data_IF_678929500347
#
_entry.id   IF_678929500347
#
_cell.length_a   1.000
_cell.length_b   1.000
_cell.length_c   1.000
_cell.angle_alpha   90.00
_cell.angle_beta   90.00
_cell.angle_gamma   90.00
#
_symmetry.space_group_name_H-M   'P 1'
#
loop_
_entity.id
_entity.type
_entity.pdbx_description
1 polymer ?
#
# COMPACT_ATOMS: atom_id res chain seq x y z
N UNK A 1 7.91 -6.64 56.58
CA UNK A 1 8.34 -5.50 57.24
C UNK A 1 9.87 -5.55 56.36
N UNK A 2 10.40 -5.76 55.20
CA UNK A 2 12.37 -5.28 54.75
C UNK A 2 12.09 -4.27 53.64
N UNK A 3 12.30 -3.19 54.12
CA UNK A 3 12.74 -1.58 53.23
C UNK A 3 14.19 -2.06 52.90
N UNK A 4 14.24 -1.98 51.50
CA UNK A 4 15.52 -1.36 51.05
C UNK A 4 15.96 -0.75 49.92
N UNK A 5 15.49 0.44 49.99
CA UNK A 5 16.14 1.23 48.85
C UNK A 5 17.58 1.84 49.04
N UNK A 6 17.75 2.17 47.42
CA UNK A 6 19.26 2.25 47.38
C UNK A 6 18.98 2.86 45.58
N UNK A 7 19.60 4.52 46.11
CA UNK A 7 19.06 5.23 44.92
C UNK A 7 21.00 5.45 44.60
N UNK A 8 20.59 6.62 43.45
CA UNK A 8 21.43 7.44 42.86
C UNK A 8 22.81 6.89 41.96
N UNK A 9 23.31 7.47 40.98
CA UNK A 9 23.44 8.64 40.32
C UNK A 9 24.88 9.41 39.61
N UNK A 10 24.96 10.15 38.83
CA UNK A 10 26.37 10.62 38.12
C UNK A 10 27.19 9.49 37.46
N UNK A 11 27.30 9.56 35.97
CA UNK A 11 27.73 10.90 35.22
C UNK A 11 28.96 11.09 34.39
N UNK A 12 29.23 10.66 33.21
CA UNK A 12 30.36 10.77 32.72
C UNK A 12 30.26 11.17 31.51
N UNK A 13 30.51 12.85 31.97
CA UNK A 13 30.54 13.82 30.69
C UNK A 13 31.82 13.68 29.97
N UNK A 14 32.66 13.59 29.02
CA UNK A 14 33.43 13.89 28.54
C UNK A 14 33.23 14.68 26.92
N UNK A 15 33.54 16.06 27.14
CA UNK A 15 33.49 17.08 26.10
C UNK A 15 34.70 16.94 25.53
N UNK A 16 34.76 16.85 24.00
CA UNK A 16 36.09 17.51 23.21
C UNK A 16 35.26 17.95 22.23
N UNK A 17 35.85 19.10 21.98
CA UNK A 17 35.75 20.35 21.24
C UNK A 17 36.32 20.11 19.77
N UNK A 18 35.43 20.86 18.74
CA UNK A 18 36.04 20.94 17.41
C UNK A 18 34.59 21.13 16.53
N UNK A 19 34.89 22.18 16.04
CA UNK A 19 34.77 23.14 14.68
C UNK A 19 33.21 23.13 14.08
N UNK A 20 32.84 24.15 14.43
CA UNK A 20 31.92 25.26 13.31
C UNK A 20 32.06 24.55 12.14
N UNK A 21 30.61 24.12 11.10
CA UNK A 21 30.51 24.72 9.64
C UNK A 21 28.89 24.34 10.33
N UNK A 22 27.79 25.04 9.82
CA UNK A 22 26.60 25.49 10.11
C UNK A 22 25.64 23.96 9.04
N UNK A 23 25.10 23.28 10.43
CA UNK A 23 24.81 22.18 10.01
C UNK A 23 22.47 22.45 10.64
N UNK A 24 22.61 22.98 9.78
CA UNK A 24 20.98 22.62 10.00
C UNK A 24 20.38 21.26 10.77
N UNK A 25 19.64 21.29 11.95
CA UNK A 25 19.52 20.28 12.62
C UNK A 25 18.27 20.21 11.57
N UNK A 26 18.02 19.06 10.53
CA UNK A 26 17.38 18.12 10.63
C UNK A 26 16.39 17.90 11.71
N UNK A 27 14.88 18.07 12.10
CA UNK A 27 14.20 17.78 13.00
C UNK A 27 13.68 16.60 11.92
N UNK A 28 13.25 15.75 12.92
CA UNK A 28 12.63 14.65 11.85
C UNK A 28 10.99 15.23 11.64
N UNK A 29 11.09 15.52 10.44
CA UNK A 29 9.88 15.75 9.84
C UNK A 29 8.81 14.80 9.70
N UNK A 30 7.71 15.18 10.94
CA UNK A 30 6.55 14.43 11.17
C UNK A 30 5.91 14.29 10.04
N UNK A 31 5.51 13.24 9.46
CA UNK A 31 4.92 12.90 8.20
C UNK A 31 3.82 13.94 8.25
N UNK A 32 3.83 15.09 7.64
CA UNK A 32 2.92 16.04 7.49
C UNK A 32 2.21 15.69 6.00
N UNK A 33 1.71 14.35 6.03
CA UNK A 33 0.95 13.89 4.85
C UNK A 33 -0.09 13.66 5.76
N UNK A 34 -1.28 13.95 5.34
CA UNK A 34 -2.71 13.54 5.70
C UNK A 34 -2.88 11.88 5.27
N UNK A 35 -3.00 11.38 6.51
CA UNK A 35 -2.63 9.81 6.45
C UNK A 35 -3.89 9.57 5.01
N UNK A 36 -3.55 9.06 3.99
CA UNK A 36 -4.74 8.76 2.50
C UNK A 36 -5.73 7.93 3.43
N UNK A 37 -6.78 8.13 3.05
CA UNK A 37 -8.30 7.60 3.22
C UNK A 37 -8.36 6.44 2.19
N UNK A 38 -9.19 5.54 2.88
CA UNK A 38 -9.56 3.63 1.68
C UNK A 38 -10.88 4.18 2.44
N UNK A 39 -11.63 3.78 1.35
CA UNK A 39 -13.27 3.24 1.14
C UNK A 39 -13.09 1.85 0.61
N UNK A 40 -13.63 1.12 1.43
CA UNK A 40 -14.01 -0.75 0.82
C UNK A 40 -15.02 -0.04 0.11
N UNK A 41 -14.69 -0.79 -1.12
CA UNK A 41 -16.14 -0.48 -2.16
C UNK A 41 -17.01 -1.40 -2.45
N UNK A 42 -16.50 -2.47 -2.55
CA UNK A 42 -17.24 -3.71 -2.61
C UNK A 42 -16.15 -5.16 -2.34
N UNK A 43 -17.20 -5.80 -2.00
CA UNK A 43 -16.70 -7.23 -1.18
C UNK A 43 -17.12 -8.40 -2.34
N UNK A 44 -17.02 -9.18 -2.76
CA UNK A 44 -17.83 -10.09 -3.92
C UNK A 44 -17.28 -11.61 -4.18
N UNK A 45 -18.18 -12.04 -4.13
CA UNK A 45 -18.13 -13.85 -4.19
C UNK A 45 -18.42 -14.36 -3.20
N UNK A 46 -18.31 -13.83 -1.70
CA UNK A 46 -18.84 -14.71 -0.47
C UNK A 46 -20.18 -15.02 -0.06
N UNK A 47 -20.85 -15.77 0.39
CA UNK A 47 -22.33 -15.72 0.95
C UNK A 47 -22.35 -14.71 2.05
N UNK A 48 -23.93 -14.45 1.79
CA UNK A 48 -23.97 -13.35 3.04
C UNK A 48 -23.40 -13.65 4.64
N UNK A 49 -23.66 -14.92 5.06
CA UNK A 49 -22.90 -15.47 6.10
C UNK A 49 -21.27 -15.33 6.74
N UNK A 50 -20.50 -15.24 5.28
CA UNK A 50 -19.24 -15.06 5.54
C UNK A 50 -18.62 -13.99 5.08
N UNK A 51 -19.49 -12.87 4.12
CA UNK A 51 -19.51 -11.41 4.18
C UNK A 51 -19.31 -10.41 5.32
N UNK A 52 -20.38 -11.12 6.29
CA UNK A 52 -20.81 -10.11 7.18
C UNK A 52 -19.27 -10.52 8.61
N UNK A 53 -19.15 -11.67 8.37
CA UNK A 53 -17.71 -12.19 9.41
C UNK A 53 -16.51 -11.13 8.50
N UNK A 54 -15.89 -11.15 7.11
CA UNK A 54 -15.12 -10.33 6.71
C UNK A 54 -15.20 -9.21 7.01
N UNK A 55 -16.37 -8.58 6.61
CA UNK A 55 -16.67 -7.02 7.26
C UNK A 55 -16.33 -6.88 8.70
N UNK A 56 -15.99 -7.76 9.76
CA UNK A 56 -16.70 -6.98 10.89
C UNK A 56 -14.70 -7.49 10.61
N UNK A 57 -14.47 -8.29 10.39
CA UNK A 57 -12.76 -8.94 10.12
C UNK A 57 -11.90 -7.77 9.85
N UNK A 58 -12.05 -6.84 8.81
CA UNK A 58 -11.70 -5.92 8.11
C UNK A 58 -11.76 -4.70 8.98
N UNK A 59 -12.70 -4.44 9.45
CA UNK A 59 -12.84 -3.45 10.36
C UNK A 59 -11.88 -3.29 11.77
N UNK A 60 -11.70 -4.65 11.89
CA UNK A 60 -11.19 -4.84 13.35
C UNK A 60 -9.25 -4.45 12.71
N UNK A 61 -9.45 -5.21 11.72
CA UNK A 61 -7.36 -5.21 11.22
C UNK A 61 -7.09 -4.06 10.95
N UNK A 62 -8.29 -2.66 10.07
CA UNK A 62 -8.22 -1.73 9.83
C UNK A 62 -7.94 -0.86 11.15
N UNK A 63 -8.56 -0.50 12.53
CA UNK A 63 -8.28 0.14 13.49
C UNK A 63 -6.93 -0.52 14.12
N UNK A 64 -6.70 -1.66 13.86
CA UNK A 64 -5.81 -2.17 14.90
C UNK A 64 -4.14 -1.61 13.66
N UNK A 65 -4.47 -1.41 12.75
CA UNK A 65 -3.26 -0.81 11.89
C UNK A 65 -3.64 1.08 11.20
N UNK A 66 -4.49 1.47 12.37
CA UNK A 66 -4.40 3.05 12.10
C UNK A 66 -5.19 3.29 10.92
N UNK A 67 -5.70 2.57 9.44
CA UNK A 67 -6.09 2.60 8.29
C UNK A 67 -7.14 3.65 8.92
N UNK A 68 -7.22 4.74 7.98
CA UNK A 68 -8.30 5.81 8.04
C UNK A 68 -9.16 5.60 6.97
N UNK A 69 -10.42 4.89 7.51
CA UNK A 69 -12.04 3.68 6.74
C UNK A 69 -12.79 5.07 6.47
N UNK A 70 -12.73 5.09 5.48
CA UNK A 70 -14.53 6.23 5.18
C UNK A 70 -15.63 5.59 4.51
N UNK A 71 -16.75 6.16 4.81
CA UNK A 71 -18.06 5.19 4.04
C UNK A 71 -17.62 5.57 2.50
N UNK A 72 -18.37 4.69 2.06
CA UNK A 72 -18.59 4.27 0.51
C UNK A 72 -18.73 5.77 -0.18
N UNK A 73 -19.74 6.39 0.23
CA UNK A 73 -20.55 7.84 -0.25
C UNK A 73 -19.54 8.89 -0.16
N UNK A 74 -18.31 8.84 0.62
CA UNK A 74 -17.44 9.66 0.63
C UNK A 74 -16.37 9.71 0.20
N UNK A 75 -16.07 10.82 -0.27
CA UNK A 75 -14.46 11.02 -1.17
C UNK A 75 -13.84 10.00 -0.65
N UNK A 76 -12.68 9.41 -1.11
CA UNK A 76 -11.71 8.53 -0.72
C UNK A 76 -10.54 8.61 -1.20
N UNK A 77 -9.03 8.73 -1.15
CA UNK A 77 -8.11 8.73 -1.80
C UNK A 77 -7.78 7.49 -2.34
N UNK A 78 -8.09 6.54 -2.13
CA UNK A 78 -8.13 5.17 -2.70
C UNK A 78 -9.69 3.73 -2.39
N UNK A 79 -9.83 3.82 -3.61
CA UNK A 79 -11.14 2.65 -3.33
C UNK A 79 -10.72 1.11 -3.45
N UNK A 80 -11.37 0.20 -2.49
CA UNK A 80 -10.55 -1.54 -2.37
C UNK A 80 -11.91 -1.89 -2.82
N UNK A 81 -11.32 -3.00 -3.90
CA UNK A 81 -12.61 -3.52 -4.37
C UNK A 81 -11.83 -5.29 -3.99
N UNK A 82 -12.74 -5.64 -3.08
CA UNK A 82 -12.14 -7.20 -3.00
C UNK A 82 -13.00 -8.45 -3.72
N UNK A 83 -12.25 -9.49 -3.85
CA UNK A 83 -12.57 -10.33 -4.66
C UNK A 83 -12.38 -11.69 -4.59
N UNK A 84 -12.99 -12.66 -3.82
CA UNK A 84 -12.87 -14.11 -3.10
C UNK A 84 -13.66 -15.31 -3.92
N UNK A 85 -13.27 -16.13 -3.90
CA UNK A 85 -13.76 -17.40 -4.31
C UNK A 85 -12.58 -18.96 -3.83
N UNK A 86 -13.86 -19.69 -3.77
CA UNK A 86 -12.88 -21.20 -3.33
C UNK A 86 -13.42 -22.08 -4.69
N UNK A 87 -11.97 -22.75 -4.89
CA UNK A 87 -11.50 -23.98 -5.71
C UNK A 87 -11.49 -25.13 -4.97
N UNK A 88 -12.38 -26.28 -5.19
CA UNK A 88 -12.13 -27.56 -4.72
C UNK A 88 -11.00 -28.15 -5.35
N UNK A 89 -10.45 -29.26 -4.61
CA UNK A 89 -9.29 -29.71 -5.49
C UNK A 89 -9.90 -31.51 -4.93
N UNK A 90 -9.34 -32.30 -5.33
CA UNK A 90 -9.97 -33.85 -4.60
C UNK A 90 -9.14 -34.04 -3.33
N UNK A 91 -8.09 -33.35 -2.90
CA UNK A 91 -7.85 -33.32 -1.40
C UNK A 91 -7.63 -32.30 -0.65
N UNK A 92 -8.15 -31.04 -1.03
CA UNK A 92 -8.08 -29.77 -0.18
C UNK A 92 -8.91 -28.87 -0.77
N UNK A 93 -9.33 -28.03 -0.52
CA UNK A 93 -9.95 -26.65 -0.92
C UNK A 93 -9.13 -25.65 -0.66
N UNK A 94 -9.37 -24.53 -1.12
CA UNK A 94 -8.53 -22.74 -1.04
C UNK A 94 -9.49 -22.09 -1.50
N UNK A 95 -9.25 -21.07 -0.58
CA UNK A 95 -10.16 -19.74 -1.03
C UNK A 95 -9.05 -18.97 -1.73
N UNK A 96 -9.32 -18.50 -2.72
CA UNK A 96 -8.68 -17.68 -3.18
C UNK A 96 -9.22 -16.20 -3.20
N UNK A 97 -8.26 -15.23 -3.08
CA UNK A 97 -8.67 -13.94 -2.60
C UNK A 97 -7.81 -12.47 -3.09
N UNK A 98 -8.36 -11.73 -3.93
CA UNK A 98 -7.53 -10.33 -4.80
C UNK A 98 -8.06 -9.10 -4.29
N UNK A 99 -7.36 -8.40 -4.26
CA UNK A 99 -7.77 -7.06 -3.68
C UNK A 99 -7.34 -5.84 -4.37
N UNK A 100 -8.40 -5.41 -5.54
CA UNK A 100 -8.18 -3.83 -6.41
C UNK A 100 -7.96 -2.99 -5.72
N UNK A 101 -6.99 -1.63 -5.84
CA UNK A 101 -6.75 -0.57 -5.19
C UNK A 101 -6.85 0.32 -6.31
N UNK A 102 -8.02 0.66 -6.36
CA UNK A 102 -8.03 2.42 -7.12
C UNK A 102 -7.90 3.29 -6.40
N UNK A 103 -7.47 4.45 -7.07
CA UNK A 103 -6.89 5.66 -7.01
C UNK A 103 -8.25 6.71 -7.13
N UNK A 104 -8.25 8.00 -7.12
CA UNK A 104 -9.48 9.36 -7.28
C UNK A 104 -9.52 9.03 -8.91
N UNK A 105 -8.69 8.64 -9.85
CA UNK A 105 -9.08 8.44 -11.21
C UNK A 105 -9.40 7.28 -11.79
N UNK A 106 -10.24 6.53 -10.85
CA UNK A 106 -10.31 5.65 -10.58
C UNK A 106 -9.21 4.15 -11.99
N UNK A 107 -7.93 4.65 -11.78
CA UNK A 107 -7.04 3.84 -12.13
C UNK A 107 -6.54 2.84 -10.94
N UNK A 108 -6.69 1.51 -11.37
CA UNK A 108 -6.25 0.46 -10.45
C UNK A 108 -4.49 0.78 -10.09
N UNK A 109 -3.95 1.06 -9.00
CA UNK A 109 -2.96 1.74 -8.70
C UNK A 109 -1.95 0.48 -8.28
N UNK A 110 -2.47 -0.65 -7.59
CA UNK A 110 -2.21 -1.46 -6.91
C UNK A 110 -2.92 -2.42 -6.63
N UNK A 111 -2.90 -4.11 -6.84
CA UNK A 111 -3.21 -5.20 -6.47
C UNK A 111 -3.09 -5.89 -5.53
N UNK A 112 -2.98 -7.06 -4.18
CA UNK A 112 -2.66 -7.68 -3.56
C UNK A 112 -3.63 -9.11 -4.29
N UNK A 113 -3.22 -10.05 -3.77
CA UNK A 113 -3.61 -11.68 -3.57
C UNK A 113 -2.95 -12.41 -2.75
N UNK A 114 -3.69 -13.19 -2.70
CA UNK A 114 -3.47 -14.70 -1.78
C UNK A 114 -4.34 -16.00 -1.88
N UNK A 115 -3.80 -16.55 -1.20
CA UNK A 115 -4.46 -17.97 -0.95
C UNK A 115 -4.79 -18.50 0.27
N UNK A 116 -6.03 -19.18 0.76
CA UNK A 116 -5.99 -19.57 1.97
C UNK A 116 -6.21 -20.69 1.96
N UNK A 117 -5.74 -21.85 2.48
CA UNK A 117 -5.59 -23.29 2.42
C UNK A 117 -6.96 -23.80 3.33
N UNK A 118 -7.88 -24.75 3.13
CA UNK A 118 -9.34 -24.71 3.97
C UNK A 118 -9.01 -26.23 3.88
N UNK A 119 -9.31 -26.67 5.02
CA UNK A 119 -9.39 -27.93 5.24
C UNK A 119 -11.03 -29.04 5.44
N UNK A 120 -11.25 -29.88 4.68
CA UNK A 120 -12.68 -30.35 5.03
C UNK A 120 -14.18 -30.46 4.33
N UNK A 121 -14.00 -29.33 3.16
CA UNK A 121 -15.20 -28.70 2.43
C UNK A 121 -15.19 -29.87 1.63
N UNK A 122 -16.20 -30.77 1.42
CA UNK A 122 -16.58 -30.81 0.30
C UNK A 122 -17.86 -29.93 -0.41
N UNK A 123 -18.83 -30.36 -0.90
CA UNK A 123 -19.71 -29.70 -1.64
C UNK A 123 -19.97 -28.07 -1.07
N UNK A 124 -19.35 -27.98 -0.42
CA UNK A 124 -19.86 -26.48 0.77
C UNK A 124 -18.68 -25.76 1.06
N UNK A 125 -18.00 -25.34 0.03
CA UNK A 125 -16.39 -24.70 0.23
C UNK A 125 -16.63 -23.86 1.41
N UNK A 126 -17.37 -22.47 1.35
CA UNK A 126 -17.45 -21.70 2.24
C UNK A 126 -17.65 -21.91 3.58
N UNK A 127 -18.32 -23.33 3.98
CA UNK A 127 -18.62 -23.70 5.25
C UNK A 127 -16.95 -23.77 6.10
N UNK A 128 -15.89 -24.15 5.32
CA UNK A 128 -14.47 -24.68 5.89
C UNK A 128 -13.52 -23.25 5.79
N UNK A 129 -14.44 -21.40 5.43
CA UNK A 129 -14.21 -20.61 5.35
C UNK A 129 -13.99 -20.37 6.75
N UNK A 130 -13.36 -20.59 8.09
CA UNK A 130 -13.65 -20.75 9.38
C UNK A 130 -13.60 -18.82 10.10
N UNK A 131 -13.71 -18.82 10.92
CA UNK A 131 -12.87 -17.71 11.41
C UNK A 131 -11.43 -16.92 11.34
N UNK A 132 -10.55 -18.01 11.90
CA UNK A 132 -9.20 -18.10 11.79
C UNK A 132 -9.06 -18.24 9.99
N UNK A 133 -9.15 -18.57 9.51
CA UNK A 133 -9.56 -18.17 7.55
C UNK A 133 -9.71 -17.06 7.72
N UNK A 134 -11.14 -16.43 7.73
CA UNK A 134 -10.87 -15.18 7.39
C UNK A 134 -10.15 -14.23 8.13
N UNK A 135 -9.85 -14.32 9.29
CA UNK A 135 -9.20 -13.39 10.06
C UNK A 135 -7.28 -13.47 9.08
N UNK A 136 -6.89 -14.61 8.57
CA UNK A 136 -5.37 -14.72 7.83
C UNK A 136 -5.87 -13.61 6.75
N UNK A 137 -7.24 -14.09 5.52
CA UNK A 137 -7.52 -13.09 4.56
C UNK A 137 -7.24 -11.62 4.94
N UNK A 138 -8.03 -11.60 5.74
CA UNK A 138 -7.94 -9.36 6.49
C UNK A 138 -6.57 -9.42 7.37
N UNK A 139 -6.03 -10.22 7.82
CA UNK A 139 -5.14 -9.74 8.69
C UNK A 139 -3.71 -9.77 7.22
N UNK A 140 -3.91 -10.63 6.31
CA UNK A 140 -2.88 -10.28 5.05
C UNK A 140 -3.08 -9.41 4.38
N UNK A 141 -4.12 -8.73 3.96
CA UNK A 141 -4.34 -7.98 2.89
C UNK A 141 -4.62 -6.39 3.50
N UNK A 142 -5.06 -6.67 4.73
CA UNK A 142 -4.56 -4.76 5.60
C UNK A 142 -3.22 -4.66 5.75
N UNK A 143 -2.42 -5.64 6.27
CA UNK A 143 -0.79 -6.32 6.07
C UNK A 143 0.07 -4.85 5.18
N UNK A 144 -0.79 -5.75 3.61
CA UNK A 144 0.07 -5.12 2.59
C UNK A 144 -0.98 -3.84 2.13
N UNK A 145 -1.69 -3.63 2.29
CA UNK A 145 -2.64 -2.58 1.91
C UNK A 145 -2.05 -1.33 2.94
N UNK A 146 -1.86 -1.48 4.54
CA UNK A 146 -0.99 -0.56 4.97
C UNK A 146 0.34 -0.04 4.47
N UNK A 147 1.16 -0.97 4.19
CA UNK A 147 2.27 -1.27 3.33
C UNK A 147 2.26 -0.44 2.20
N UNK A 148 1.58 -0.29 1.00
CA UNK A 148 0.99 -0.05 0.56
C UNK A 148 0.86 1.77 0.95
N UNK A 149 0.15 1.76 1.57
CA UNK A 149 -0.40 3.59 1.75
C UNK A 149 0.91 4.07 2.32
N UNK A 150 1.84 3.22 3.44
CA UNK A 150 2.74 4.02 3.98
C UNK A 150 4.02 4.12 2.89
N UNK A 151 3.85 4.09 1.61
CA UNK A 151 4.94 3.74 1.14
C UNK A 151 4.76 5.58 0.66
N UNK A 152 5.69 6.62 0.08
CA UNK A 152 6.18 7.64 -0.06
C UNK A 152 5.45 7.74 -1.85
N UNK A 153 4.62 8.38 -1.75
CA UNK A 153 4.04 8.39 -4.20
C UNK A 153 5.35 9.37 -3.96
N UNK A 154 6.09 9.48 -5.14
CA UNK A 154 6.92 11.03 -5.52
C UNK A 154 5.63 11.21 -5.88
N UNK A 155 5.61 12.93 -5.35
CA UNK A 155 5.19 14.06 -5.87
C UNK A 155 5.56 14.44 -7.17
N UNK A 156 5.08 14.20 -8.17
CA UNK A 156 5.93 14.67 -9.25
C UNK A 156 6.59 16.10 -8.79
N UNK A 157 7.68 15.98 -9.33
CA UNK A 157 8.25 17.25 -9.55
C UNK A 157 7.48 18.94 -9.73
N UNK A 158 7.53 19.90 -9.52
CA UNK A 158 6.53 20.83 -10.24
C UNK A 158 7.83 21.26 -11.69
N UNK A 159 7.16 20.79 -12.92
CA UNK A 159 7.68 20.48 -14.09
C UNK A 159 8.27 21.65 -14.19
N UNK A 160 9.37 21.97 -14.13
CA UNK A 160 10.41 23.31 -14.40
C UNK A 160 9.98 24.12 -15.68
N UNK A 161 9.54 25.31 -15.23
CA UNK A 161 8.94 25.49 -16.12
C UNK A 161 10.22 25.66 -17.63
N UNK A 162 9.90 24.94 -18.79
CA UNK A 162 10.65 24.79 -19.36
C UNK A 162 12.27 25.37 -20.13
N UNK A 163 13.19 25.23 -19.98
CA UNK A 163 14.20 25.76 -20.43
C UNK A 163 14.07 25.40 -21.71
N UNK A 164 13.32 27.08 -22.20
CA UNK A 164 13.50 27.57 -23.53
C UNK A 164 14.19 26.63 -24.27
N UNK A 165 13.47 26.25 -25.86
CA UNK A 165 14.31 25.43 -26.66
C UNK A 165 15.78 26.46 -26.74
N UNK A 166 16.95 25.88 -26.40
CA UNK A 166 18.39 26.97 -27.30
C UNK A 166 18.20 27.34 -28.43
N UNK A 167 18.35 28.83 -28.77
CA UNK A 167 18.53 29.26 -29.84
C UNK A 167 19.55 28.68 -30.87
N UNK A 168 19.46 28.00 -32.02
CA UNK A 168 20.58 27.31 -33.06
C UNK A 168 21.25 28.44 -32.75
N UNK A 169 22.82 28.09 -32.91
CA UNK A 169 23.46 29.52 -33.57
C UNK A 169 24.01 29.33 -34.66
N UNK A 170 24.14 30.64 -35.05
CA UNK A 170 24.09 30.66 -37.10
C UNK A 170 25.34 29.94 -37.44
N UNK A 171 25.33 29.02 -38.62
CA UNK A 171 26.08 29.01 -39.46
C UNK A 171 26.73 27.22 -39.57
N UNK A 172 26.31 26.45 -40.16
CA UNK A 172 27.01 26.25 -41.74
C UNK A 172 26.21 25.10 -42.24
N UNK A 173 26.22 25.51 -43.76
CA UNK A 173 25.35 24.63 -44.30
C UNK A 173 26.33 23.28 -45.01
N UNK A 174 25.81 22.26 -44.91
CA UNK A 174 26.22 21.13 -45.01
C UNK A 174 25.62 19.42 -44.79
N UNK A 175 25.07 19.04 -45.70
CA UNK A 175 24.46 17.36 -45.86
C UNK A 175 23.45 16.66 -45.23
N UNK A 176 22.94 17.18 -46.53
CA UNK A 176 21.46 15.99 -46.60
C UNK A 176 22.02 14.71 -46.23
N UNK A 177 21.86 13.55 -46.02
CA UNK A 177 21.30 11.97 -46.57
C UNK A 177 20.21 11.23 -46.26
N UNK A 178 19.78 11.06 -47.03
CA UNK A 178 18.68 10.61 -47.44
C UNK A 178 17.83 9.20 -46.97
N UNK A 179 16.68 9.26 -47.45
CA UNK A 179 15.76 8.06 -46.64
C UNK A 179 16.26 7.04 -47.54
N UNK A 180 16.35 5.93 -46.75
CA UNK A 180 16.36 4.65 -47.19
C UNK A 180 15.06 4.14 -47.01
N UNK A 181 15.31 4.17 -48.82
CA UNK A 181 13.85 3.34 -49.50
C UNK A 181 14.24 1.51 -49.13
N UNK A 182 13.15 1.17 -49.58
CA UNK A 182 12.92 -0.78 -49.21
C UNK A 182 11.87 -1.28 -50.29
N UNK A 183 12.75 -2.00 -51.10
CA UNK A 183 11.66 -2.25 -52.47
C UNK A 183 11.04 -4.08 -51.40
N UNK A 184 9.59 -4.65 -52.05
CA UNK A 184 9.10 -5.14 -51.41
C UNK A 184 9.47 -6.24 -52.51
N UNK A 185 9.45 -7.75 -52.39
CA UNK A 185 9.05 -8.58 -53.09
C UNK A 185 7.34 -8.79 -53.10
#
# INVERSE_FOLDING_TARGET
MAVLALALACGACTATSGQTTGSVAASPAAPSGRAATVAFESIDGPPESVYSRMVQSLTAEAEARQVAVVSRTTPAHYRVRVYTATVVYPKKSVIHWVWDVYDADQRRVFRLSGEEPVTGAGSNTWAAADEPVIRRMSSSGMDRLAGFLATPRPTPAPSAPGSAPGTPPPGDSGLTVAAYDAPSP
#
